data_IF_109337455787
#
_entry.id   IF_109337455787
#
_cell.length_a   1.000
_cell.length_b   1.000
_cell.length_c   1.000
_cell.angle_alpha   90.00
_cell.angle_beta   90.00
_cell.angle_gamma   90.00
#
_symmetry.space_group_name_H-M   'P 1'
#
loop_
_entity.id
_entity.type
_entity.pdbx_description
1 polymer ?
#
# COMPACT_ATOMS: atom_id res chain seq x y z
N UNK A 1 -17.49 24.49 0.19
CA UNK A 1 -17.23 22.85 0.25
C UNK A 1 -15.49 23.33 -0.14
N UNK A 2 -14.44 22.59 0.26
CA UNK A 2 -13.26 22.99 0.56
C UNK A 2 -13.15 21.88 -1.00
N UNK A 3 -11.82 22.20 -1.76
CA UNK A 3 -11.42 21.67 -2.92
C UNK A 3 -9.93 21.28 -2.20
N UNK A 4 -9.76 20.16 -2.57
CA UNK A 4 -8.52 19.33 -1.92
C UNK A 4 -7.54 19.08 -3.65
N UNK A 5 -6.29 19.15 -3.53
CA UNK A 5 -5.43 18.94 -4.70
C UNK A 5 -4.95 17.68 -4.96
N UNK A 6 -5.24 16.68 -4.00
CA UNK A 6 -5.42 14.85 -4.52
C UNK A 6 -6.54 14.70 -3.90
N UNK A 7 -6.64 13.22 -4.06
CA UNK A 7 -7.73 12.22 -2.95
C UNK A 7 -6.93 11.91 -2.17
N UNK A 8 -6.03 12.08 -1.21
CA UNK A 8 -5.15 11.49 -0.19
C UNK A 8 -5.38 12.70 0.92
N UNK A 9 -5.52 14.03 0.36
CA UNK A 9 -6.06 15.38 1.52
C UNK A 9 -7.17 15.19 2.01
N UNK A 10 -7.93 14.24 0.91
CA UNK A 10 -9.53 13.87 1.89
C UNK A 10 -9.75 12.66 2.59
N UNK A 11 -8.30 12.33 3.27
CA UNK A 11 -8.21 11.00 4.04
C UNK A 11 -8.73 11.90 5.34
N UNK A 12 -9.70 11.67 5.71
CA UNK A 12 -10.50 11.83 7.50
C UNK A 12 -10.32 10.75 8.20
N UNK A 13 -10.15 10.69 9.82
CA UNK A 13 -10.33 9.14 10.57
C UNK A 13 -11.53 8.95 9.98
N UNK A 14 -11.94 7.68 9.71
CA UNK A 14 -12.73 7.07 9.81
C UNK A 14 -13.66 7.29 11.25
N UNK A 15 -15.13 6.90 11.27
CA UNK A 15 -16.06 6.69 12.71
C UNK A 15 -15.64 5.19 13.33
N UNK A 16 -15.56 5.80 14.72
CA UNK A 16 -15.73 4.68 15.79
C UNK A 16 -16.77 3.57 15.82
N UNK A 17 -17.20 2.89 15.74
CA UNK A 17 -18.61 2.20 16.39
C UNK A 17 -18.48 1.03 17.44
N UNK A 18 -19.47 1.23 18.21
CA UNK A 18 -19.48 0.78 19.49
C UNK A 18 -20.04 -0.96 18.73
N UNK A 19 -19.60 -2.10 19.18
CA UNK A 19 -19.96 -3.13 18.98
C UNK A 19 -21.08 -3.96 19.87
N UNK A 20 -22.40 -3.13 20.14
CA UNK A 20 -22.67 -3.84 21.29
C UNK A 20 -23.19 -5.13 20.80
N UNK A 21 -24.41 -5.57 20.00
CA UNK A 21 -25.26 -6.54 19.42
C UNK A 21 -24.21 -7.65 19.17
N UNK A 22 -22.42 -7.16 18.41
CA UNK A 22 -21.79 -8.78 18.64
C UNK A 22 -21.43 -8.91 19.97
N UNK A 23 -21.17 -8.30 20.48
CA UNK A 23 -20.86 -8.46 22.35
C UNK A 23 -22.17 -9.62 22.77
N UNK A 24 -23.47 -8.80 22.69
CA UNK A 24 -24.30 -9.74 23.10
C UNK A 24 -24.67 -10.92 22.27
N UNK A 25 -24.35 -11.25 21.33
CA UNK A 25 -24.68 -12.16 20.23
C UNK A 25 -23.30 -13.81 20.97
N UNK A 26 -22.76 -12.77 20.98
CA UNK A 26 -21.34 -13.67 21.67
C UNK A 26 -21.03 -13.88 23.31
N UNK A 27 -22.04 -13.15 24.15
CA UNK A 27 -21.95 -13.27 25.38
C UNK A 27 -20.78 -12.92 26.10
N UNK A 28 -20.35 -11.82 25.41
CA UNK A 28 -19.23 -10.88 25.88
C UNK A 28 -19.49 -10.31 26.89
N UNK A 29 -18.47 -9.66 27.74
CA UNK A 29 -18.77 -8.49 28.98
C UNK A 29 -17.41 -7.66 28.66
N UNK A 30 -18.10 -6.32 28.61
CA UNK A 30 -16.78 -5.27 28.05
C UNK A 30 -17.23 -4.24 27.33
N UNK A 31 -16.58 -3.35 27.06
CA UNK A 31 -17.28 -2.62 25.53
C UNK A 31 -16.10 -2.97 24.56
N UNK A 32 -16.61 -3.33 23.50
CA UNK A 32 -15.68 -3.32 21.86
C UNK A 32 -16.06 -2.33 20.66
N UNK A 33 -14.78 -1.66 20.08
CA UNK A 33 -15.23 -0.67 19.30
C UNK A 33 -14.50 -1.31 17.76
N UNK A 34 -15.12 -0.78 16.62
CA UNK A 34 -14.52 -1.02 15.70
C UNK A 34 -14.04 0.24 14.93
N UNK A 35 -12.96 0.88 14.48
CA UNK A 35 -12.63 1.84 13.86
C UNK A 35 -12.84 1.39 11.95
N UNK A 36 -13.40 1.98 11.83
CA UNK A 36 -14.10 2.00 10.32
C UNK A 36 -13.02 2.91 9.36
N UNK A 37 -12.45 1.74 8.41
CA UNK A 37 -11.00 2.80 7.87
C UNK A 37 -11.63 1.96 6.43
N UNK A 38 -12.40 2.95 5.77
CA UNK A 38 -12.72 3.19 4.50
C UNK A 38 -12.37 3.92 3.33
N UNK A 39 -12.93 5.40 4.45
CA UNK A 39 -12.44 6.17 3.43
C UNK A 39 -11.59 6.64 2.51
N UNK A 40 -10.49 6.30 2.04
CA UNK A 40 -9.74 5.88 1.15
C UNK A 40 -9.98 5.88 -0.18
N UNK A 41 -8.90 6.29 -1.30
CA UNK A 41 -9.27 5.60 -2.61
C UNK A 41 -9.54 4.79 -2.82
N UNK A 42 -9.11 3.44 -2.36
CA UNK A 42 -9.30 2.03 -2.29
C UNK A 42 -10.44 1.39 -1.58
N UNK A 43 -10.84 2.55 -0.84
CA UNK A 43 -11.37 2.12 0.49
C UNK A 43 -11.23 0.93 1.30
N UNK A 44 -9.97 0.91 1.35
CA UNK A 44 -9.13 -0.20 2.36
C UNK A 44 -8.11 0.65 3.65
N UNK A 45 -8.13 0.18 4.78
CA UNK A 45 -7.20 0.55 5.53
C UNK A 45 -5.33 1.06 4.95
N UNK A 46 -5.16 0.17 3.78
CA UNK A 46 -3.98 0.14 3.13
C UNK A 46 -3.81 1.27 2.75
N UNK A 47 -5.04 2.11 2.41
CA UNK A 47 -4.73 3.53 1.77
C UNK A 47 -3.69 4.41 2.83
N UNK A 48 -4.51 4.56 3.87
CA UNK A 48 -3.68 5.50 5.16
C UNK A 48 -2.29 4.34 5.35
N UNK A 49 -1.90 3.81 5.31
CA UNK A 49 -0.64 2.69 5.29
C UNK A 49 0.37 3.08 4.33
N UNK A 50 0.11 3.12 2.84
CA UNK A 50 0.58 3.46 1.76
C UNK A 50 0.96 4.84 1.60
N UNK A 51 0.07 5.85 2.51
CA UNK A 51 0.63 7.24 2.24
C UNK A 51 1.55 7.44 3.40
N UNK A 52 1.38 7.37 5.05
CA UNK A 52 1.94 7.52 6.07
C UNK A 52 3.42 6.72 5.78
N UNK A 53 3.75 5.55 5.20
CA UNK A 53 4.87 5.29 5.06
C UNK A 53 5.58 5.61 3.93
N UNK A 54 4.68 6.52 3.02
CA UNK A 54 5.24 7.96 2.09
C UNK A 54 5.74 8.66 2.63
N UNK A 55 5.10 9.47 3.50
CA UNK A 55 5.25 10.44 4.17
C UNK A 55 6.24 10.35 4.90
N UNK A 56 6.67 9.34 6.18
CA UNK A 56 7.87 9.20 6.62
C UNK A 56 9.00 8.92 5.85
N UNK A 57 8.89 8.18 4.63
CA UNK A 57 10.19 7.81 4.05
C UNK A 57 10.08 9.52 3.34
N UNK A 58 10.10 9.83 3.12
CA UNK A 58 10.06 11.48 2.49
C UNK A 58 10.52 12.55 3.62
N UNK A 59 9.70 12.67 4.60
CA UNK A 59 10.41 13.15 5.81
C UNK A 59 12.23 12.72 6.38
N UNK A 60 12.41 11.55 6.46
CA UNK A 60 13.81 10.90 6.86
C UNK A 60 14.50 11.03 5.46
N UNK A 61 14.41 11.57 4.77
CA UNK A 61 15.00 11.49 3.43
C UNK A 61 15.71 10.46 2.82
N UNK A 62 14.33 9.27 3.01
CA UNK A 62 15.02 7.74 2.30
C UNK A 62 14.42 7.74 1.04
N UNK A 63 13.69 8.28 1.01
CA UNK A 63 12.65 8.56 -0.66
C UNK A 63 13.35 10.25 -0.87
N UNK A 64 13.92 10.07 -1.98
CA UNK A 64 13.74 11.58 -2.62
C UNK A 64 13.07 11.88 -3.62
N UNK A 65 12.56 13.16 -3.66
CA UNK A 65 11.49 13.42 -5.14
C UNK A 65 11.62 12.98 -6.11
N UNK A 66 10.46 12.37 -6.57
CA UNK A 66 10.37 11.89 -8.03
C UNK A 66 11.35 10.52 -8.28
N UNK A 67 11.67 9.58 -7.47
CA UNK A 67 12.29 8.61 -6.95
C UNK A 67 11.25 7.19 -7.47
N UNK A 68 12.03 6.54 -7.70
CA UNK A 68 10.83 5.56 -8.49
C UNK A 68 10.86 4.55 -7.07
N UNK A 69 9.88 4.09 -6.79
CA UNK A 69 9.36 3.11 -6.05
C UNK A 69 9.17 1.90 -6.47
N UNK A 70 10.21 0.52 -5.69
CA UNK A 70 9.40 -0.68 -5.99
C UNK A 70 8.98 -1.37 -4.67
N UNK A 71 8.32 -2.15 -5.06
CA UNK A 71 7.87 -3.35 -4.23
C UNK A 71 7.55 -4.56 -4.43
N UNK A 72 7.40 -5.79 -4.13
CA UNK A 72 6.97 -6.94 -4.04
C UNK A 72 5.98 -7.29 -3.54
N UNK A 73 4.40 -7.20 -4.38
CA UNK A 73 3.50 -7.22 -3.79
C UNK A 73 2.47 -7.45 -4.75
N UNK A 74 1.21 -8.29 -4.40
CA UNK A 74 0.30 -8.38 -5.27
C UNK A 74 -0.78 -8.40 -4.95
N UNK A 75 -1.03 -8.17 -3.21
CA UNK A 75 -2.26 -7.78 -2.73
C UNK A 75 -2.94 -6.43 -2.56
N UNK A 76 -4.51 -6.10 -2.23
CA UNK A 76 -4.42 -4.59 -1.58
C UNK A 76 -3.68 -3.42 -1.59
N UNK A 77 -2.50 -3.70 -0.67
CA UNK A 77 -1.40 -2.81 -1.19
C UNK A 77 -1.08 -2.81 -1.72
N UNK A 78 -0.63 -3.11 -3.29
CA UNK A 78 -0.29 -2.93 -4.54
C UNK A 78 -0.93 -1.74 -4.97
N UNK A 79 -2.51 -2.01 -4.86
CA UNK A 79 -3.33 -0.68 -5.45
C UNK A 79 -3.54 0.46 -4.94
N UNK A 80 -2.69 0.49 -3.36
CA UNK A 80 -2.98 1.65 -2.36
C UNK A 80 -1.70 2.32 -2.85
N UNK A 81 0.11 1.70 -2.47
CA UNK A 81 1.06 1.62 -2.92
C UNK A 81 0.65 2.83 -4.49
N UNK A 82 0.54 2.13 -5.26
CA UNK A 82 1.13 3.03 -6.86
C UNK A 82 -0.07 4.22 -6.69
N UNK A 83 -1.40 3.80 -6.44
CA UNK A 83 -2.16 5.68 -5.66
C UNK A 83 -0.98 6.75 -5.39
N UNK A 84 -0.79 6.17 -4.09
CA UNK A 84 0.07 6.98 -3.29
C UNK A 84 0.75 7.11 -3.91
N UNK A 85 1.75 6.73 -4.55
CA UNK A 85 3.10 7.11 -5.13
C UNK A 85 3.45 7.74 -6.35
N UNK A 86 2.50 7.38 -7.38
CA UNK A 86 1.67 8.47 -8.54
C UNK A 86 1.19 9.58 -8.30
N UNK A 87 0.45 9.54 -6.82
CA UNK A 87 0.01 10.65 -6.51
C UNK A 87 0.60 12.11 -5.81
N UNK A 88 1.68 11.15 -5.51
CA UNK A 88 3.34 11.97 -5.04
C UNK A 88 3.75 12.06 -5.66
N UNK A 89 3.94 11.78 -7.10
CA UNK A 89 4.74 12.14 -7.88
C UNK A 89 5.96 11.36 -8.39
N UNK A 90 6.04 9.82 -7.92
CA UNK A 90 6.77 9.07 -7.43
C UNK A 90 6.53 7.77 -8.73
N UNK A 91 7.31 7.30 -9.64
CA UNK A 91 7.17 6.09 -10.58
C UNK A 91 7.13 5.03 -9.55
N UNK A 92 5.91 4.16 -9.83
CA UNK A 92 5.62 2.49 -9.24
C UNK A 92 5.96 1.64 -9.94
N UNK A 93 7.01 0.80 -9.80
CA UNK A 93 6.81 -0.51 -10.18
C UNK A 93 7.03 -1.65 -9.09
N UNK A 94 6.33 -2.41 -9.14
CA UNK A 94 5.66 -3.68 -9.03
C UNK A 94 6.22 -5.20 -8.94
N UNK A 95 6.99 -5.66 -8.23
CA UNK A 95 7.48 -7.35 -8.62
C UNK A 95 6.48 -8.35 -8.10
N UNK A 96 6.13 -9.04 -9.29
CA UNK A 96 5.64 -10.24 -8.37
C UNK A 96 5.49 -11.25 -9.51
N UNK A 97 5.24 -12.52 -9.14
CA UNK A 97 4.90 -13.89 -9.58
C UNK A 97 4.26 -13.39 -10.95
N UNK A 98 4.61 -14.27 -12.27
CA UNK A 98 3.94 -13.98 -13.41
C UNK A 98 2.26 -14.96 -13.20
N UNK A 99 1.94 -15.56 -12.68
CA UNK A 99 0.70 -15.86 -12.54
C UNK A 99 0.16 -15.21 -11.34
N UNK A 100 0.29 -14.00 -11.21
CA UNK A 100 -0.41 -13.12 -10.54
C UNK A 100 -1.97 -13.42 -11.33
N UNK A 101 -3.29 -13.03 -10.58
CA UNK A 101 -4.08 -12.71 -11.09
C UNK A 101 -4.42 -11.75 -12.07
N UNK A 102 -4.50 -12.15 -13.91
CA UNK A 102 -4.22 -11.23 -14.64
C UNK A 102 -5.29 -9.68 -14.59
N UNK A 103 -6.38 -10.12 -14.16
CA UNK A 103 -7.12 -8.93 -13.83
C UNK A 103 -6.25 -7.68 -12.78
N UNK A 104 -5.73 -8.60 -11.97
CA UNK A 104 -5.26 -7.43 -10.95
C UNK A 104 -3.98 -6.75 -11.72
N UNK A 105 -2.98 -7.75 -12.19
CA UNK A 105 -2.24 -6.99 -13.29
C UNK A 105 -2.55 -5.84 -14.33
N UNK A 106 -3.71 -6.28 -14.86
CA UNK A 106 -4.66 -5.09 -15.96
C UNK A 106 -4.72 -3.88 -14.92
N UNK A 107 -5.40 -3.69 -13.61
CA UNK A 107 -5.63 -2.98 -13.16
C UNK A 107 -4.61 -2.17 -12.56
N UNK A 108 -3.32 -2.42 -12.38
CA UNK A 108 -2.35 -1.99 -11.88
C UNK A 108 -1.93 -0.87 -12.77
N UNK A 109 -1.37 -1.98 -14.07
CA UNK A 109 -1.11 -1.29 -15.21
C UNK A 109 -1.95 0.04 -15.83
N UNK A 110 -3.10 -0.20 -15.58
CA UNK A 110 -4.06 1.08 -16.16
C UNK A 110 -3.99 2.23 -15.06
N UNK A 111 -3.67 2.04 -13.68
CA UNK A 111 -4.19 2.84 -12.70
C UNK A 111 -1.95 3.54 -12.91
N UNK A 112 -1.11 3.48 -13.54
CA UNK A 112 0.34 3.84 -14.28
C UNK A 112 1.69 2.90 -13.67
N UNK A 113 1.24 1.96 -12.51
CA UNK A 113 2.00 1.18 -12.86
C UNK A 113 3.06 0.33 -13.11
N UNK A 114 4.20 0.01 -13.30
CA UNK A 114 4.71 -1.20 -14.47
C UNK A 114 5.36 -1.91 -13.60
N UNK A 115 5.10 -3.26 -14.03
CA UNK A 115 5.13 -4.75 -13.74
C UNK A 115 6.67 -5.21 -14.40
N UNK A 116 6.90 -5.63 -12.99
CA UNK A 116 8.30 -6.85 -13.01
C UNK A 116 8.14 -8.74 -13.00
N UNK A 117 7.56 -9.37 -13.66
CA UNK A 117 7.36 -10.30 -13.42
C UNK A 117 8.92 -11.55 -12.88
N UNK A 118 8.59 -12.09 -12.32
CA UNK A 118 9.27 -13.38 -11.98
C UNK A 118 8.92 -14.07 -12.48
N UNK A 119 9.86 -15.98 -12.23
CA UNK A 119 8.84 -16.89 -12.40
C UNK A 119 7.86 -17.32 -11.45
N UNK A 120 6.92 -18.13 -11.63
CA UNK A 120 5.85 -18.46 -10.83
C UNK A 120 6.34 -19.19 -9.61
N UNK A 121 7.22 -20.32 -9.93
CA UNK A 121 7.65 -21.13 -8.58
C UNK A 121 8.42 -20.32 -7.73
N UNK A 122 8.87 -18.95 -8.04
CA UNK A 122 9.79 -18.15 -6.87
C UNK A 122 9.41 -17.62 -6.31
N UNK A 123 7.61 -18.19 -6.48
CA UNK A 123 6.63 -17.38 -5.77
C UNK A 123 6.83 -15.85 -4.63
N UNK A 124 6.18 -15.19 -3.63
CA UNK A 124 6.72 -14.22 -3.81
C UNK A 124 7.89 -13.84 -2.83
N UNK A 125 8.74 -14.91 -2.16
CA UNK A 125 9.70 -14.89 -1.55
C UNK A 125 10.92 -14.11 -3.09
N UNK A 126 11.02 -15.43 -4.15
CA UNK A 126 11.50 -14.69 -5.55
C UNK A 126 11.13 -12.96 -5.47
N UNK A 127 9.81 -12.46 -5.96
CA UNK A 127 9.69 -11.36 -6.18
C UNK A 127 10.65 -10.22 -5.39
N UNK A 128 10.66 -10.14 -3.90
CA UNK A 128 11.15 -9.80 -2.73
C UNK A 128 12.05 -9.66 -3.14
N UNK A 129 13.09 -11.08 -3.47
CA UNK A 129 14.83 -10.80 -3.52
C UNK A 129 15.15 -10.00 -4.71
N UNK A 130 14.20 -9.87 -6.06
CA UNK A 130 14.02 -9.28 -7.27
C UNK A 130 13.99 -7.70 -7.25
N UNK A 131 13.21 -7.55 -6.54
CA UNK A 131 12.74 -6.21 -5.82
C UNK A 131 13.57 -5.47 -4.70
N UNK A 132 14.77 -5.87 -4.15
CA UNK A 132 15.73 -5.52 -3.36
C UNK A 132 17.03 -5.65 -4.08
N UNK A 133 17.03 -6.25 -4.81
CA UNK A 133 18.31 -6.40 -6.01
C UNK A 133 18.34 -4.98 -7.17
N UNK A 134 16.41 -5.16 -7.86
CA UNK A 134 16.64 -4.30 -8.85
C UNK A 134 16.73 -2.17 -7.95
N UNK A 135 16.50 -2.23 -6.80
CA UNK A 135 16.44 -1.06 -6.38
C UNK A 135 18.15 -1.30 -5.71
N UNK A 136 18.89 -2.03 -5.34
CA UNK A 136 19.87 -1.60 -4.84
C UNK A 136 20.87 -0.89 -6.73
N UNK A 137 20.48 -2.20 -7.88
CA UNK A 137 21.35 -1.73 -9.22
C UNK A 137 21.12 -0.45 -9.76
N UNK A 138 19.28 -0.12 -9.42
CA UNK A 138 18.65 1.30 -10.60
C UNK A 138 18.40 2.49 -9.14
N UNK A 139 19.32 2.45 -8.36
CA UNK A 139 18.95 3.58 -6.82
C UNK A 139 17.26 4.14 -6.92
N UNK A 140 16.87 2.98 -6.68
CA UNK A 140 15.31 3.23 -6.58
C UNK A 140 15.07 2.94 -5.03
N UNK A 141 13.89 3.88 -4.65
CA UNK A 141 13.44 3.19 -3.16
C UNK A 141 12.74 2.03 -3.11
N UNK A 142 13.08 0.47 -2.30
CA UNK A 142 12.56 0.07 -1.88
C UNK A 142 11.90 -0.14 -0.58
N UNK A 143 10.60 -0.08 -0.63
CA UNK A 143 9.61 0.57 0.45
C UNK A 143 9.54 -1.06 1.55
N UNK A 144 9.93 -2.56 1.09
CA UNK A 144 9.93 -3.12 1.90
C UNK A 144 8.64 -3.56 3.52
N UNK A 145 7.41 -2.96 2.80
CA UNK A 145 6.51 -3.19 3.56
C UNK A 145 5.97 -3.45 4.58
N UNK A 146 6.62 -5.07 4.57
CA UNK A 146 6.14 -6.01 5.37
C UNK A 146 7.21 -6.14 6.63
N UNK A 147 8.44 -5.36 6.38
CA UNK A 147 9.30 -5.68 7.35
C UNK A 147 10.36 -3.98 7.38
N UNK A 148 9.57 -3.21 6.90
CA UNK A 148 9.78 -1.71 7.13
C UNK A 148 8.87 -1.30 8.99
N UNK A 149 9.95 -0.38 9.47
CA UNK A 149 9.66 -0.16 10.75
C UNK A 149 8.70 1.04 10.61
N UNK A 150 8.90 1.77 9.39
CA UNK A 150 7.02 3.17 9.01
C UNK A 150 5.62 2.39 8.80
N UNK A 151 6.09 0.69 9.10
CA UNK A 151 4.62 0.00 8.77
C UNK A 151 4.57 -0.26 10.08
N UNK A 152 3.35 0.05 11.09
CA UNK A 152 2.93 -0.09 12.52
C UNK A 152 2.82 -1.04 12.51
N UNK A 153 3.03 -1.48 13.88
CA UNK A 153 2.88 -2.98 14.57
C UNK A 153 1.17 -3.61 14.29
#
# INVERSE_FOLDING_TARGET
MPIYPNIYQTLLPGPIVELRGYLAACGLRGRLYAYLNYNGPTGTARDELAEGMLALALERGALTPGQTIVEAVSGPFATALTLAGLTAGHPVTLVMPEDAPALRQESLLRLGAQIIHTPAQAGLAGARALAKATAAEKGWYYMNWLANDDNPP
#
